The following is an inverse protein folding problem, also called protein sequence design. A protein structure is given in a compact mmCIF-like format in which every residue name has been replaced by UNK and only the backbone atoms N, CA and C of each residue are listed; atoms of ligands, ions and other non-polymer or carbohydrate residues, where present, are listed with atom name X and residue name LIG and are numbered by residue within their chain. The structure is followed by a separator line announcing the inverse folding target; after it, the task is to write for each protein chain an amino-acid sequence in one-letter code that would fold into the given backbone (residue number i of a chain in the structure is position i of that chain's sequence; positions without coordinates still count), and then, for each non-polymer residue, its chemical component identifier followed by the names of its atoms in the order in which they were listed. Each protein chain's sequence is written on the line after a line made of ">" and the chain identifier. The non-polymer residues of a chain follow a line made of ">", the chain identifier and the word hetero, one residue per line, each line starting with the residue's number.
data_IF_720127393010
#
_entry.id   IF_720127393010
#
_cell.length_a   1.000
_cell.length_b   1.000
_cell.length_c   1.000
_cell.angle_alpha   90.00
_cell.angle_beta   90.00
_cell.angle_gamma   90.00
#
_symmetry.space_group_name_H-M   'P 1'
#
loop_
_entity.id
_entity.type
_entity.pdbx_description
1 polymer ?
#
# COMPACT_ATOMS: atom_id res chain seq x y z
N UNK A 1 12.80 -4.66 23.70
CA UNK A 1 11.79 -3.95 22.69
C UNK A 1 10.63 -3.99 23.36
N UNK A 2 10.02 -2.50 22.89
CA UNK A 2 8.89 -2.43 23.81
C UNK A 2 7.49 -3.06 22.60
N UNK A 3 6.84 -3.64 23.67
CA UNK A 3 5.59 -4.53 22.44
C UNK A 3 4.81 -3.92 21.79
N UNK A 4 5.09 -2.35 21.49
CA UNK A 4 4.45 -1.42 20.63
C UNK A 4 5.51 -1.52 19.67
N UNK A 5 6.67 -1.63 19.49
CA UNK A 5 7.53 -1.24 18.35
C UNK A 5 7.31 -3.04 17.57
N UNK A 6 7.39 -4.13 18.29
CA UNK A 6 7.26 -5.59 17.35
C UNK A 6 6.14 -5.39 16.94
N UNK A 7 4.53 -5.21 17.57
CA UNK A 7 3.33 -4.72 16.47
C UNK A 7 3.48 -3.97 15.19
N UNK A 8 4.34 -2.66 15.52
CA UNK A 8 4.28 -2.19 14.73
C UNK A 8 5.56 -2.36 13.46
N UNK A 9 6.19 -3.25 13.41
CA UNK A 9 7.35 -4.16 12.60
C UNK A 9 6.31 -5.13 11.95
N UNK A 10 5.81 -5.99 12.52
CA UNK A 10 4.68 -6.80 12.19
C UNK A 10 3.68 -6.20 10.96
N UNK A 11 2.84 -5.18 11.61
CA UNK A 11 2.14 -4.65 10.28
C UNK A 11 2.77 -4.46 9.54
N UNK A 12 4.09 -3.85 9.26
CA UNK A 12 5.17 -3.46 8.02
C UNK A 12 5.57 -4.93 7.38
N UNK A 13 5.60 -5.66 8.07
CA UNK A 13 6.13 -6.88 7.33
C UNK A 13 5.14 -7.83 6.59
N UNK A 14 3.87 -7.72 7.48
CA UNK A 14 2.90 -8.23 6.61
C UNK A 14 2.25 -7.27 4.97
N UNK A 15 2.35 -5.82 5.70
CA UNK A 15 2.37 -5.15 4.13
C UNK A 15 3.16 -5.11 3.24
N UNK A 16 4.33 -5.67 3.52
CA UNK A 16 5.90 -5.68 2.69
C UNK A 16 5.47 -7.01 1.61
N UNK A 17 4.93 -8.26 2.98
CA UNK A 17 4.50 -9.31 1.85
C UNK A 17 3.44 -9.50 0.92
N UNK A 18 2.35 -9.19 1.60
CA UNK A 18 1.10 -8.34 0.77
C UNK A 18 1.80 -7.73 -0.88
N UNK A 19 2.23 -6.83 -0.94
CA UNK A 19 2.97 -6.15 -2.00
C UNK A 19 3.73 -7.06 -2.63
N UNK A 20 4.58 -7.90 -2.20
CA UNK A 20 5.01 -9.01 -3.32
C UNK A 20 4.45 -9.63 -3.63
N UNK A 21 3.56 -10.58 -3.04
CA UNK A 21 2.40 -11.46 -3.27
C UNK A 21 1.60 -11.22 -4.54
N UNK A 22 1.24 -9.67 -4.35
CA UNK A 22 0.41 -9.03 -5.24
C UNK A 22 0.73 -8.94 -6.99
N UNK A 23 1.54 -10.05 -7.71
CA UNK A 23 1.46 -10.25 -8.68
C UNK A 23 0.75 -10.09 -9.85
N UNK A 24 -0.03 -8.49 -10.67
CA UNK A 24 -0.89 -8.36 -11.13
C UNK A 24 -0.88 -7.12 -12.03
N UNK A 25 -1.89 -7.15 -12.49
CA UNK A 25 -1.78 -5.93 -13.57
C UNK A 25 -3.37 -5.58 -13.29
N UNK A 26 -3.10 -4.22 -12.86
CA UNK A 26 -4.58 -3.30 -12.51
C UNK A 26 -5.16 -2.72 -13.78
N UNK A 27 -6.12 -2.25 -14.24
CA UNK A 27 -6.80 -1.70 -15.00
C UNK A 27 -7.96 -1.13 -14.21
N UNK A 28 -6.96 0.23 -14.30
CA UNK A 28 -7.88 1.24 -13.95
C UNK A 28 -8.76 2.20 -15.31
N UNK A 29 -10.18 1.27 -15.06
CA UNK A 29 -10.96 2.74 -15.96
C UNK A 29 -11.33 4.10 -16.15
N UNK A 30 -10.47 4.66 -16.40
CA UNK A 30 -10.71 6.41 -16.45
C UNK A 30 -11.88 6.97 -17.48
N UNK A 31 -13.03 6.43 -17.18
CA UNK A 31 -14.12 7.09 -18.00
C UNK A 31 -13.95 6.19 -19.26
N UNK A 32 -13.09 6.63 -20.00
CA UNK A 32 -12.63 6.29 -21.24
C UNK A 32 -11.71 5.79 -22.06
N UNK A 33 -10.63 5.77 -20.87
CA UNK A 33 -9.14 5.52 -21.23
C UNK A 33 -8.75 4.50 -19.72
N UNK A 34 -8.72 2.98 -20.25
CA UNK A 34 -8.11 1.94 -19.79
C UNK A 34 -6.87 1.65 -19.79
N UNK A 35 -6.21 2.33 -18.30
CA UNK A 35 -4.83 2.29 -18.23
C UNK A 35 -4.06 1.34 -17.24
N UNK A 36 -3.44 0.13 -17.62
CA UNK A 36 -3.04 -1.00 -17.18
C UNK A 36 -1.61 -0.24 -16.22
N UNK A 37 -2.19 -0.44 -15.25
CA UNK A 37 -0.68 -0.18 -14.33
C UNK A 37 0.12 -1.62 -13.98
N UNK A 38 1.09 -2.08 -13.29
CA UNK A 38 1.47 -2.86 -12.61
C UNK A 38 0.96 -3.00 -10.96
N UNK A 39 0.44 -3.68 -10.74
CA UNK A 39 -0.03 -3.94 -9.20
C UNK A 39 0.90 -3.08 -8.52
N UNK A 40 1.59 -3.74 -8.64
CA UNK A 40 3.15 -3.00 -7.33
C UNK A 40 3.17 -1.35 -7.61
N UNK A 41 2.83 -0.90 -9.00
CA UNK A 41 3.23 0.88 -8.21
C UNK A 41 1.76 1.07 -7.70
N UNK A 42 0.53 0.78 -7.97
CA UNK A 42 -0.79 0.99 -7.46
C UNK A 42 -0.99 0.63 -5.85
N UNK A 43 -0.11 -0.08 -5.37
CA UNK A 43 -0.18 -0.54 -4.07
C UNK A 43 0.91 0.48 -3.23
N UNK A 44 2.34 0.53 -4.14
CA UNK A 44 2.78 1.23 -3.61
C UNK A 44 2.51 2.59 -3.24
N UNK A 45 1.80 3.47 -4.74
CA UNK A 45 1.05 4.47 -4.34
C UNK A 45 -0.13 4.73 -3.49
N UNK A 46 -1.18 3.86 -2.95
CA UNK A 46 -1.88 3.70 -1.96
C UNK A 46 -1.71 3.51 -0.89
N UNK A 47 -0.37 2.48 -0.25
CA UNK A 47 0.47 2.63 0.77
C UNK A 47 1.23 4.13 0.97
N UNK A 48 1.58 4.68 0.26
CA UNK A 48 2.05 6.21 0.33
C UNK A 48 0.61 6.87 0.70
N UNK A 49 0.04 7.04 0.13
CA UNK A 49 -1.09 7.44 0.60
C UNK A 49 -1.70 7.56 1.71
N UNK A 50 -1.56 6.34 2.15
CA UNK A 50 -2.26 5.73 3.65
C UNK A 50 -1.46 5.86 4.86
N UNK A 51 -0.15 5.78 4.58
CA UNK A 51 0.70 6.69 5.16
C UNK A 51 0.49 7.95 5.69
N UNK A 52 0.41 9.07 4.29
CA UNK A 52 0.63 10.16 4.48
C UNK A 52 -1.16 10.61 5.32
N UNK A 53 -2.24 9.95 4.62
CA UNK A 53 -3.73 10.14 5.37
C UNK A 53 -3.26 10.05 6.99
N UNK A 54 -2.63 9.16 7.55
CA UNK A 54 -2.63 8.41 9.12
C UNK A 54 -1.45 9.06 9.80
N UNK A 55 -0.68 9.98 8.82
CA UNK A 55 0.18 10.62 10.06
C UNK A 55 -0.80 12.20 10.08
N UNK A 56 -1.57 12.85 8.59
CA UNK A 56 -2.41 13.86 8.92
C UNK A 56 -3.61 13.28 10.08
N UNK A 57 -4.09 12.22 10.33
CA UNK A 57 -4.98 12.11 11.09
C UNK A 57 -4.45 12.04 12.84
N UNK A 58 -3.15 11.87 12.85
CA UNK A 58 -2.75 11.81 14.01
C UNK A 58 -2.89 13.11 14.84
N UNK A 59 -2.96 14.39 14.04
CA UNK A 59 -2.78 15.84 14.32
C UNK A 59 -4.10 15.99 14.71
#
# INVERSE_FOLDING_TARGET
>A
MSKRMILGLLLLAAFVVVLIMTQGSVTVNLFSMKVTWRTSYVLLGAAGVGVVAGALLRK
#
